data_IF_655761208078
#
_entry.id   IF_655761208078
#
_cell.length_a   1.000
_cell.length_b   1.000
_cell.length_c   1.000
_cell.angle_alpha   90.00
_cell.angle_beta   90.00
_cell.angle_gamma   90.00
#
_symmetry.space_group_name_H-M   'P 1'
#
loop_
_entity.id
_entity.type
_entity.pdbx_description
1 polymer ?
#
# COMPACT_ATOMS: atom_id res chain seq x y z
N UNK A 1 10.40 -12.14 -15.92
CA UNK A 1 10.27 -12.05 -14.37
C UNK A 1 9.01 -12.06 -13.60
N UNK A 2 9.11 -12.56 -12.64
CA UNK A 2 7.32 -12.90 -12.12
C UNK A 2 7.71 -11.50 -10.25
N UNK A 3 6.58 -11.20 -10.71
CA UNK A 3 6.39 -10.01 -9.77
C UNK A 3 4.60 -10.57 -9.07
N UNK A 4 5.10 -10.87 -7.63
CA UNK A 4 3.83 -11.41 -7.24
C UNK A 4 3.69 -9.87 -5.69
N UNK A 5 2.08 -9.96 -6.29
CA UNK A 5 0.82 -9.25 -5.37
C UNK A 5 0.76 -9.54 -4.01
N UNK A 6 1.20 -9.81 -2.98
CA UNK A 6 0.13 -10.22 -1.61
C UNK A 6 -0.55 -8.80 -1.45
N UNK A 7 -1.78 -9.70 -0.95
CA UNK A 7 -2.72 -8.40 -0.82
C UNK A 7 -3.66 -8.26 -2.10
N UNK A 8 -5.20 -9.03 -1.99
CA UNK A 8 -6.19 -9.21 -2.87
C UNK A 8 -6.64 -7.20 -3.19
N UNK A 9 -6.75 -5.84 -2.60
CA UNK A 9 -7.44 -4.90 -2.45
C UNK A 9 -6.91 -4.26 -3.14
N UNK A 10 -7.38 -3.39 -3.07
CA UNK A 10 -6.98 -2.07 -4.10
C UNK A 10 -5.35 -1.77 -4.96
N UNK A 11 -4.51 -1.94 -3.77
CA UNK A 11 -3.74 -1.36 -4.57
C UNK A 11 -2.84 -3.32 -5.09
N UNK A 12 -2.89 -4.14 -4.66
CA UNK A 12 -2.24 -5.42 -5.01
C UNK A 12 -3.51 -5.53 -6.88
N UNK A 13 -4.86 -5.12 -6.47
CA UNK A 13 -5.31 -5.79 -7.97
C UNK A 13 -4.70 -4.88 -8.72
N UNK A 14 -5.07 -3.48 -9.10
CA UNK A 14 -4.10 -2.29 -9.93
C UNK A 14 -3.09 -2.51 -10.60
N UNK A 15 -1.92 -2.55 -9.49
CA UNK A 15 -0.68 -3.08 -9.36
C UNK A 15 -0.48 -3.88 -10.54
N UNK A 16 -1.19 -5.71 -10.54
CA UNK A 16 -0.92 -6.31 -10.86
C UNK A 16 -1.78 -6.31 -12.45
N UNK A 17 -2.75 -5.74 -12.14
CA UNK A 17 -2.90 -5.23 -14.17
C UNK A 17 -2.43 -4.40 -14.76
N UNK A 18 -1.55 -3.13 -14.38
CA UNK A 18 -1.17 -2.26 -14.85
C UNK A 18 0.59 -2.60 -15.21
N UNK A 19 1.09 -3.66 -14.71
CA UNK A 19 2.47 -4.21 -14.94
C UNK A 19 2.53 -5.59 -15.77
N UNK A 20 0.98 -6.19 -15.85
CA UNK A 20 1.16 -7.50 -16.51
C UNK A 20 1.54 -7.49 -18.11
N UNK A 21 1.46 -6.66 -18.64
CA UNK A 21 2.08 -6.65 -19.80
C UNK A 21 3.62 -6.51 -19.85
N UNK A 22 4.71 -5.60 -18.62
CA UNK A 22 5.84 -5.71 -18.61
C UNK A 22 5.94 -7.17 -17.99
N UNK A 23 5.44 -8.10 -16.93
CA UNK A 23 6.08 -8.96 -15.77
C UNK A 23 4.83 -9.73 -15.86
N UNK A 24 5.28 -11.14 -15.63
CA UNK A 24 4.20 -12.20 -15.27
C UNK A 24 4.03 -11.90 -14.09
N UNK A 25 2.79 -11.15 -13.91
CA UNK A 25 2.18 -10.71 -12.64
C UNK A 25 1.94 -11.79 -11.84
N UNK A 26 1.50 -12.03 -10.66
CA UNK A 26 0.15 -12.74 -9.40
C UNK A 26 -0.05 -11.78 -8.90
N UNK A 27 -1.60 -12.53 -8.29
CA UNK A 27 -2.42 -11.83 -6.83
C UNK A 27 -2.49 -12.91 -6.23
N UNK A 28 -2.03 -12.57 -5.18
CA UNK A 28 -2.16 -13.49 -3.78
C UNK A 28 -2.66 -12.95 -2.66
N UNK A 29 -3.54 -13.48 -1.95
CA UNK A 29 -4.40 -13.11 -0.95
C UNK A 29 -5.25 -14.64 -0.51
N UNK A 30 -6.06 -13.70 0.74
CA UNK A 30 -7.36 -14.43 1.61
C UNK A 30 -8.44 -14.31 0.72
N UNK A 31 -8.51 -12.87 0.38
CA UNK A 31 -10.06 -13.07 -0.29
C UNK A 31 -9.57 -11.77 -1.55
N UNK A 32 -10.09 -11.75 -2.54
CA UNK A 32 -10.21 -9.96 -3.01
C UNK A 32 -11.84 -9.57 -3.32
N UNK A 33 -12.34 -8.53 -3.83
CA UNK A 33 -13.06 -7.68 -4.18
C UNK A 33 -13.53 -7.68 -5.80
N UNK A 34 -12.20 -8.10 -6.49
CA UNK A 34 -11.89 -8.29 -7.45
C UNK A 34 -11.81 -9.43 -8.32
N UNK A 35 -12.00 -10.45 -7.66
CA UNK A 35 -11.80 -12.08 -8.12
C UNK A 35 -12.75 -11.96 -9.34
N UNK A 36 -13.49 -11.57 -9.87
CA UNK A 36 -14.20 -11.90 -11.05
C UNK A 36 -13.23 -11.30 -11.98
N UNK A 37 -12.99 -10.49 -11.85
CA UNK A 37 -11.83 -9.17 -12.94
C UNK A 37 -10.37 -9.60 -13.08
N UNK A 38 -9.82 -10.96 -12.18
CA UNK A 38 -8.77 -11.56 -12.38
C UNK A 38 -8.42 -12.71 -12.45
N UNK A 39 -7.81 -13.62 -13.44
CA UNK A 39 -7.81 -14.68 -13.90
C UNK A 39 -6.60 -15.06 -13.23
N UNK A 40 -5.48 -14.26 -12.65
CA UNK A 40 -4.12 -14.67 -11.85
C UNK A 40 -4.20 -14.70 -10.00
N UNK A 41 -5.82 -14.47 -9.54
CA UNK A 41 -5.79 -14.35 -8.25
C UNK A 41 -5.18 -15.87 -7.73
N UNK A 42 -4.65 -15.92 -6.77
CA UNK A 42 -4.28 -17.07 -5.91
C UNK A 42 -4.96 -16.73 -4.61
N UNK A 43 -5.54 -17.70 -4.63
CA UNK A 43 -6.16 -17.59 -2.55
C UNK A 43 -4.82 -18.37 -1.71
N UNK A 44 -4.47 -17.32 -0.69
CA UNK A 44 -3.53 -18.09 -0.03
C UNK A 44 -3.55 -17.03 0.95
N UNK A 45 -2.92 -17.63 2.36
CA UNK A 45 -2.65 -17.20 3.46
C UNK A 45 -1.23 -16.55 3.28
N UNK A 46 -0.08 -15.50 3.13
CA UNK A 46 0.72 -15.05 3.15
C UNK A 46 1.87 -15.37 4.42
N UNK A 47 1.03 -15.31 5.71
CA UNK A 47 1.28 -15.86 6.68
C UNK A 47 1.34 -17.38 7.17
N UNK A 48 0.87 -17.75 6.16
CA UNK A 48 0.50 -19.43 6.13
C UNK A 48 1.92 -20.43 5.38
N UNK A 49 2.97 -20.74 6.59
CA UNK A 49 4.30 -21.42 6.14
C UNK A 49 4.34 -23.04 5.35
N UNK A 50 3.34 -23.12 5.81
CA UNK A 50 3.07 -24.30 4.52
C UNK A 50 1.93 -24.23 3.13
N UNK A 51 1.09 -23.45 3.75
CA UNK A 51 0.44 -22.83 1.90
C UNK A 51 1.51 -22.31 1.49
N UNK A 52 2.22 -21.30 1.76
CA UNK A 52 3.69 -20.60 0.92
C UNK A 52 4.08 -21.19 0.61
N UNK A 53 5.07 -22.52 1.41
CA UNK A 53 5.81 -23.47 0.96
C UNK A 53 5.59 -24.77 0.17
N UNK A 54 4.08 -24.50 -0.43
CA UNK A 54 3.86 -25.16 -1.96
C UNK A 54 4.00 -23.74 -3.00
N UNK A 55 4.08 -22.77 -2.90
CA UNK A 55 4.36 -22.36 -4.20
C UNK A 55 5.60 -22.04 -4.33
N UNK A 56 5.70 -21.06 -5.76
CA UNK A 56 7.44 -20.89 -6.46
C UNK A 56 7.02 -19.48 -6.65
N UNK A 57 8.39 -19.02 -5.72
CA UNK A 57 7.91 -17.42 -5.99
C UNK A 57 10.16 -17.27 -6.01
N UNK A 58 10.80 -18.15 -6.12
CA UNK A 58 12.07 -18.40 -6.55
C UNK A 58 12.49 -17.19 -7.60
N UNK A 59 13.46 -16.14 -7.13
CA UNK A 59 13.76 -15.24 -7.93
C UNK A 59 13.01 -14.24 -8.25
N UNK A 60 11.00 -13.89 -7.48
CA UNK A 60 10.70 -13.05 -7.53
C UNK A 60 10.59 -11.79 -7.01
N UNK A 61 9.99 -10.81 -7.59
CA UNK A 61 9.83 -9.58 -6.80
C UNK A 61 8.49 -9.77 -6.56
N UNK A 62 8.56 -9.75 -4.97
CA UNK A 62 7.30 -9.41 -4.11
C UNK A 62 6.98 -8.14 -3.40
N UNK A 63 5.94 -7.96 -4.11
CA UNK A 63 5.21 -6.63 -3.51
C UNK A 63 4.03 -6.26 -2.26
N UNK A 64 4.32 -6.28 -0.95
CA UNK A 64 3.19 -6.05 -0.15
C UNK A 64 2.59 -4.96 -0.15
N UNK A 65 1.20 -5.37 -0.15
CA UNK A 65 0.06 -4.33 -0.29
C UNK A 65 -0.66 -4.94 1.00
N UNK A 66 -0.50 -5.50 2.11
CA UNK A 66 -1.35 -6.08 3.00
C UNK A 66 -1.19 -4.75 3.86
N UNK A 67 -2.26 -4.86 4.63
CA UNK A 67 -2.30 -3.77 6.12
C UNK A 67 -3.43 -4.83 6.87
N UNK A 68 -2.62 -5.33 7.38
CA UNK A 68 -3.28 -5.65 9.00
C UNK A 68 -3.42 -5.00 10.14
N UNK A 69 -3.55 -3.81 10.18
CA UNK A 69 -4.00 -2.47 10.88
C UNK A 69 -4.63 -1.53 9.96
N UNK A 70 -5.92 -1.45 10.35
CA UNK A 70 -6.30 -0.14 9.33
C UNK A 70 -6.15 0.96 10.33
N UNK A 71 -6.49 2.12 8.84
CA UNK A 71 -6.22 3.46 9.73
C UNK A 71 -6.81 4.07 10.20
N UNK A 72 -8.27 3.64 10.89
CA UNK A 72 -8.80 3.68 11.96
C UNK A 72 -9.19 3.02 13.20
N UNK A 73 -8.27 1.68 13.26
CA UNK A 73 -8.07 1.09 14.55
C UNK A 73 -7.93 1.86 15.40
N UNK A 74 -8.47 1.41 16.32
CA UNK A 74 -8.40 1.82 18.23
C UNK A 74 -8.54 0.43 19.08
N UNK A 75 -7.51 0.65 20.13
CA UNK A 75 -7.67 -0.98 20.68
C UNK A 75 -7.02 -0.17 22.14
N UNK A 76 -7.61 -0.98 22.87
CA UNK A 76 -7.12 -0.85 24.57
C UNK A 76 -5.63 -1.60 24.60
N UNK A 77 -5.99 -2.94 23.32
CA UNK A 77 -5.09 -4.06 23.57
C UNK A 77 -3.68 -3.38 22.27
N UNK A 78 -3.18 -2.55 22.09
CA UNK A 78 -2.23 -1.59 20.82
C UNK A 78 -1.24 -2.53 21.03
N UNK A 79 -0.73 -3.02 22.42
CA UNK A 79 0.27 -3.90 22.09
C UNK A 79 0.43 -5.22 21.86
N UNK A 80 -0.33 -5.70 22.18
CA UNK A 80 -0.88 -7.14 21.64
C UNK A 80 -0.71 -7.58 19.95
N UNK A 81 -1.29 -6.15 19.24
CA UNK A 81 -2.15 -6.45 18.04
C UNK A 81 -0.59 -5.89 17.22
N UNK A 82 0.36 -4.78 17.53
CA UNK A 82 1.51 -4.75 17.07
C UNK A 82 2.55 -6.10 17.41
N UNK A 83 2.85 -6.44 18.25
CA UNK A 83 3.35 -7.98 18.51
C UNK A 83 2.73 -9.15 17.53
N UNK A 84 1.68 -9.23 17.21
CA UNK A 84 1.30 -10.04 16.52
C UNK A 84 1.48 -9.64 14.83
N UNK A 85 1.28 -8.54 14.44
CA UNK A 85 1.97 -7.77 13.11
C UNK A 85 3.20 -8.12 13.37
N UNK A 86 4.01 -8.12 14.06
CA UNK A 86 5.56 -8.02 14.41
C UNK A 86 5.94 -10.01 13.59
N UNK A 87 5.67 -10.79 14.66
CA UNK A 87 5.12 -12.57 14.66
C UNK A 87 5.26 -12.74 12.91
N UNK A 88 4.01 -11.84 12.51
CA UNK A 88 3.20 -12.52 11.17
C UNK A 88 3.97 -11.74 10.65
N UNK A 89 4.89 -10.73 10.46
CA UNK A 89 5.97 -10.44 9.01
C UNK A 89 7.12 -10.87 9.84
N UNK A 90 8.01 -11.28 10.61
CA UNK A 90 8.72 -12.07 10.96
C UNK A 90 8.52 -13.66 10.27
N UNK A 91 7.77 -14.34 10.19
CA UNK A 91 7.41 -15.31 9.44
C UNK A 91 7.38 -15.53 8.26
N UNK A 92 6.71 -14.30 7.56
CA UNK A 92 6.77 -13.74 6.26
C UNK A 92 7.96 -13.46 5.34
N UNK A 93 8.90 -12.95 5.94
CA UNK A 93 10.25 -12.84 5.38
C UNK A 93 11.56 -13.98 5.69
N UNK A 94 11.13 -14.88 6.75
CA UNK A 94 11.72 -16.03 6.93
C UNK A 94 11.09 -16.97 5.75
N UNK A 95 9.81 -17.34 5.20
CA UNK A 95 9.36 -18.02 4.06
C UNK A 95 10.15 -17.40 3.13
N UNK A 96 9.75 -15.90 2.75
CA UNK A 96 10.40 -15.47 1.57
C UNK A 96 11.64 -15.50 1.55
N UNK A 97 12.96 -15.42 2.56
CA UNK A 97 14.14 -16.10 2.32
C UNK A 97 14.50 -17.29 2.27
N UNK A 98 13.59 -18.22 2.80
CA UNK A 98 13.81 -19.48 2.18
C UNK A 98 13.65 -19.89 1.16
N UNK A 99 12.49 -19.57 0.45
CA UNK A 99 12.31 -19.60 -1.22
C UNK A 99 12.85 -18.71 -1.95
N UNK A 100 14.28 -17.92 -1.87
CA UNK A 100 14.96 -17.23 -2.57
C UNK A 100 13.87 -16.65 -3.26
N UNK A 101 13.18 -15.50 -2.51
CA UNK A 101 12.74 -14.50 -3.08
C UNK A 101 13.73 -13.32 -3.77
N UNK A 102 13.68 -12.51 -4.98
CA UNK A 102 15.00 -11.53 -5.49
C UNK A 102 14.39 -10.47 -4.47
N UNK A 103 13.51 -10.12 -4.20
CA UNK A 103 13.09 -8.90 -3.14
C UNK A 103 12.07 -8.61 -2.52
N UNK A 104 11.87 -7.95 -1.84
CA UNK A 104 10.56 -7.50 -0.93
C UNK A 104 10.08 -6.27 -1.09
N UNK A 105 9.25 -5.29 -2.08
CA UNK A 105 9.27 -4.15 -1.77
C UNK A 105 7.91 -4.17 -0.89
N UNK A 106 8.26 -3.31 0.41
CA UNK A 106 6.85 -2.65 0.80
C UNK A 106 6.53 -1.61 1.02
N UNK A 107 4.78 -1.75 0.84
CA UNK A 107 4.35 -0.12 1.18
C UNK A 107 4.24 0.36 2.50
N UNK A 108 4.65 1.01 2.71
CA UNK A 108 4.81 1.93 4.03
C UNK A 108 4.42 3.24 3.73
N UNK A 109 3.93 4.33 4.41
CA UNK A 109 2.70 5.26 4.58
C UNK A 109 3.27 6.63 5.30
N UNK A 110 3.67 7.35 3.44
CA UNK A 110 4.24 8.54 3.77
C UNK A 110 3.57 9.75 4.16
N UNK A 111 1.97 9.38 4.10
CA UNK A 111 0.62 10.38 5.19
C UNK A 111 0.71 10.14 6.76
N UNK A 112 1.53 9.20 6.87
CA UNK A 112 0.99 8.85 8.60
C UNK A 112 2.23 8.80 9.77
N UNK A 113 3.13 8.15 8.87
CA UNK A 113 4.62 8.11 10.09
C UNK A 113 5.34 8.96 10.40
N UNK A 114 5.25 10.22 9.52
CA UNK A 114 6.36 11.70 10.15
C UNK A 114 5.10 12.29 11.09
N UNK A 115 3.69 12.26 11.19
CA UNK A 115 3.00 13.12 12.13
C UNK A 115 2.48 14.09 10.99
N UNK A 116 1.65 15.54 11.18
CA UNK A 116 2.10 16.44 10.64
C UNK A 116 2.59 17.73 10.93
N UNK A 117 2.77 17.73 9.27
CA UNK A 117 3.88 18.59 8.54
C UNK A 117 3.57 19.86 8.20
N UNK A 118 3.45 20.93 7.78
CA UNK A 118 3.36 22.27 7.24
C UNK A 118 3.64 21.94 5.54
N UNK A 119 5.29 21.48 5.65
CA UNK A 119 6.16 21.56 4.16
C UNK A 119 6.16 20.21 3.85
N UNK A 120 6.70 19.99 2.69
CA UNK A 120 6.95 18.86 2.30
C UNK A 120 8.10 17.59 3.30
N UNK A 121 8.21 16.78 3.46
CA UNK A 121 9.22 15.93 4.66
C UNK A 121 10.11 14.85 3.71
N UNK A 122 11.48 14.77 3.05
CA UNK A 122 12.19 14.00 2.67
C UNK A 122 12.53 12.51 3.76
N UNK A 123 12.94 11.82 3.46
CA UNK A 123 13.46 10.22 3.93
C UNK A 123 14.11 10.15 5.52
N UNK A 124 15.01 11.27 5.46
CA UNK A 124 15.22 11.44 6.93
C UNK A 124 14.92 12.34 7.90
N UNK A 125 13.70 12.76 7.73
CA UNK A 125 12.98 13.57 8.47
C UNK A 125 12.58 12.01 9.81
N UNK A 126 12.76 12.16 11.23
CA UNK A 126 12.60 11.43 11.92
C UNK A 126 10.91 11.35 11.60
N UNK A 127 10.28 10.04 11.91
CA UNK A 127 9.12 9.63 11.60
C UNK A 127 8.59 9.41 13.38
N UNK A 128 7.35 10.34 13.40
CA UNK A 128 6.64 10.77 14.44
C UNK A 128 4.88 9.40 14.34
N UNK A 129 5.01 8.69 14.74
CA UNK A 129 3.92 7.97 14.77
C UNK A 129 2.46 7.98 15.32
N UNK A 130 1.54 8.30 15.37
CA UNK A 130 0.88 8.99 16.30
C UNK A 130 -0.53 7.72 16.71
N UNK A 131 -0.93 7.06 15.31
CA UNK A 131 -2.04 6.25 15.27
C UNK A 131 -1.19 5.06 15.10
N UNK A 132 -1.69 3.83 15.99
CA UNK A 132 -1.44 2.49 15.78
C UNK A 132 -1.22 1.48 14.40
N UNK A 133 -2.41 2.38 13.31
CA UNK A 133 -2.15 1.89 12.00
C UNK A 133 0.06 2.40 11.61
N UNK A 134 0.29 3.65 12.03
CA UNK A 134 1.38 4.79 11.73
C UNK A 134 2.13 3.83 12.30
N UNK A 135 2.34 3.18 13.54
CA UNK A 135 3.44 2.55 14.21
C UNK A 135 3.44 1.49 13.94
N UNK A 136 2.37 0.45 13.29
CA UNK A 136 2.82 -0.80 12.64
C UNK A 136 3.92 -0.52 11.71
N UNK A 137 3.46 0.46 11.07
CA UNK A 137 4.41 0.32 9.55
C UNK A 137 5.44 1.21 9.60
N UNK A 138 6.01 2.34 10.93
CA UNK A 138 7.38 2.09 11.33
C UNK A 138 8.11 0.88 11.91
N UNK A 139 7.28 0.11 12.59
CA UNK A 139 7.84 -0.60 12.94
C UNK A 139 8.66 -2.29 12.08
N UNK A 140 7.57 -2.27 10.94
CA UNK A 140 7.61 -3.21 9.95
C UNK A 140 8.72 -2.69 8.88
N UNK A 141 8.88 -1.70 8.80
CA UNK A 141 10.20 -0.79 8.32
C UNK A 141 11.54 -1.01 8.92
N UNK A 142 11.59 -0.63 10.22
CA UNK A 142 12.45 -1.37 11.23
C UNK A 142 12.86 -2.79 11.26
N UNK A 143 11.85 -3.66 11.18
CA UNK A 143 12.15 -5.22 11.13
C UNK A 143 12.79 -5.55 9.58
N UNK A 144 12.08 -4.76 8.50
CA UNK A 144 12.79 -5.30 7.18
C UNK A 144 14.09 -4.42 7.21
N UNK A 145 14.80 -3.59 7.60
CA UNK A 145 15.73 -3.08 7.61
C UNK A 145 16.99 -4.02 8.44
N UNK A 146 16.02 -4.69 9.59
CA UNK A 146 17.33 -5.60 10.36
C UNK A 146 16.58 -6.90 9.60
N UNK A 147 16.72 -7.17 8.50
CA UNK A 147 15.78 -8.72 8.31
C UNK A 147 17.22 -9.59 7.68
N UNK A 148 17.89 -8.72 6.68
CA UNK A 148 18.97 -9.18 6.37
C UNK A 148 18.23 -9.55 4.63
N UNK A 149 17.10 -9.83 4.05
CA UNK A 149 15.76 -9.62 2.88
C UNK A 149 16.56 -8.45 2.40
N UNK A 150 16.50 -8.75 1.17
CA UNK A 150 16.67 -7.48 0.18
C UNK A 150 15.53 -6.71 -0.03
N UNK A 151 15.05 -5.52 0.83
CA UNK A 151 14.05 -4.76 0.42
C UNK A 151 14.29 -3.75 -0.01
N UNK A 152 13.03 -2.84 -0.67
CA UNK A 152 12.86 -1.95 -0.43
C UNK A 152 11.30 -1.13 -0.21
N UNK A 153 11.64 -0.08 0.60
CA UNK A 153 10.47 0.19 1.50
C UNK A 153 10.19 1.72 0.95
N UNK A 154 8.73 1.77 0.30
CA UNK A 154 8.21 2.84 -0.40
C UNK A 154 6.71 3.76 0.57
N UNK A 155 7.22 4.72 1.27
CA UNK A 155 6.27 5.37 1.72
C UNK A 155 5.08 6.43 0.93
N UNK A 156 4.43 5.45 0.60
CA UNK A 156 3.11 6.55 -0.21
C UNK A 156 2.07 7.70 0.11
N UNK A 157 2.29 8.93 -0.37
CA UNK A 157 1.88 9.61 -0.13
C UNK A 157 -0.39 9.09 -0.43
N UNK A 158 -1.21 9.98 -1.28
CA UNK A 158 -2.55 9.45 -0.96
C UNK A 158 -2.54 8.80 -2.32
N UNK A 159 -2.61 7.18 -3.23
CA UNK A 159 -2.51 6.52 -4.57
C UNK A 159 -4.40 6.99 -4.48
N UNK A 160 -4.50 7.35 -5.87
CA UNK A 160 -5.75 7.31 -6.37
C UNK A 160 -6.20 6.73 -7.92
N UNK A 161 -7.29 6.16 -8.34
CA UNK A 161 -7.77 6.22 -9.51
C UNK A 161 -7.80 4.80 -9.76
N UNK A 162 -7.59 4.14 -11.18
CA UNK A 162 -7.96 2.86 -11.45
C UNK A 162 -9.28 1.91 -10.40
N UNK A 163 -9.25 0.79 -10.73
CA UNK A 163 -10.69 0.41 -10.23
C UNK A 163 -10.79 0.75 -8.96
N UNK A 164 -10.99 1.48 -8.27
CA UNK A 164 -11.01 2.01 -7.12
C UNK A 164 -13.17 1.65 -6.58
N UNK A 165 -12.84 1.24 -5.35
CA UNK A 165 -14.56 0.44 -4.96
C UNK A 165 -14.54 1.54 -4.34
N UNK A 166 -15.67 2.56 -4.02
CA UNK A 166 -15.96 3.66 -3.19
C UNK A 166 -16.63 3.08 -1.69
N UNK A 167 -16.02 2.84 -1.04
CA UNK A 167 -16.77 2.40 0.20
C UNK A 167 -15.90 3.02 1.49
N UNK A 168 -16.45 3.05 2.58
CA UNK A 168 -16.08 3.49 3.57
C UNK A 168 -14.56 3.66 4.29
N UNK A 169 -13.54 2.61 3.48
CA UNK A 169 -11.79 2.30 3.80
C UNK A 169 -11.56 3.18 2.37
N UNK A 170 -12.44 2.92 1.38
CA UNK A 170 -11.21 3.67 -0.15
C UNK A 170 -10.90 4.48 -0.31
N UNK A 171 -10.67 5.80 0.40
CA UNK A 171 -9.76 6.95 0.04
C UNK A 171 -11.41 7.98 -0.06
N UNK A 172 -11.33 8.83 -0.40
CA UNK A 172 -11.88 10.39 -0.29
C UNK A 172 -12.33 10.49 -1.78
N UNK A 173 -11.36 10.17 -2.78
CA UNK A 173 -11.66 10.77 -4.31
C UNK A 173 -12.89 9.97 -4.62
N UNK A 174 -12.43 8.10 -4.58
CA UNK A 174 -13.93 7.45 -5.30
C UNK A 174 -15.50 7.81 -4.46
N UNK A 175 -15.34 8.04 -2.70
CA UNK A 175 -16.97 8.26 -2.48
C UNK A 175 -17.06 9.64 -3.28
N UNK A 176 -16.18 10.51 -3.39
CA UNK A 176 -16.48 12.03 -3.31
C UNK A 176 -16.91 11.80 -4.98
N UNK A 177 -16.63 11.15 -5.84
CA UNK A 177 -17.50 10.91 -7.27
C UNK A 177 -18.34 10.05 -7.23
N UNK A 178 -18.04 9.04 -6.84
CA UNK A 178 -19.68 8.35 -6.59
C UNK A 178 -21.00 9.35 -6.29
N UNK A 179 -20.43 10.33 -5.19
CA UNK A 179 -21.76 10.94 -4.33
C UNK A 179 -21.68 12.51 -5.87
N UNK A 180 -21.20 12.31 -6.44
CA UNK A 180 -21.25 13.59 -7.58
C UNK A 180 -22.26 13.10 -8.81
N UNK A 181 -22.05 11.83 -9.37
CA UNK A 181 -22.93 11.33 -10.00
C UNK A 181 -23.65 10.11 -9.62
N UNK A 182 -24.25 10.49 -8.70
CA UNK A 182 -25.32 9.54 -7.72
C UNK A 182 -26.68 10.80 -7.09
N UNK A 183 -26.35 12.15 -7.34
CA UNK A 183 -26.60 13.22 -6.36
C UNK A 183 -26.65 12.92 -5.33
N UNK A 184 -26.13 12.01 -4.29
CA UNK A 184 -26.17 11.83 -2.89
C UNK A 184 -25.06 13.24 -2.29
N UNK A 185 -25.67 13.25 -1.13
CA UNK A 185 -24.81 14.22 -0.17
C UNK A 185 -23.83 13.40 0.36
N UNK A 186 -22.63 14.48 0.05
CA UNK A 186 -21.38 14.31 1.29
C UNK A 186 -21.43 14.86 2.43
N UNK A 187 -20.78 14.04 3.33
CA UNK A 187 -20.43 14.15 4.82
C UNK A 187 -19.05 14.33 4.45
N UNK A 188 -18.76 15.96 5.19
CA UNK A 188 -17.23 16.25 5.20
C UNK A 188 -16.72 15.58 6.80
N UNK A 189 -15.99 14.69 6.58
CA UNK A 189 -15.18 14.02 8.16
C UNK A 189 -13.86 14.86 8.42
N UNK A 190 -13.47 15.44 7.75
CA UNK A 190 -12.27 16.45 7.69
C UNK A 190 -12.26 18.07 7.66
N UNK A 191 -11.25 19.00 8.15
CA UNK A 191 -11.84 20.24 7.65
C UNK A 191 -11.44 20.34 5.86
N UNK A 192 -11.92 21.01 5.35
CA UNK A 192 -11.90 21.38 4.14
C UNK A 192 -10.64 21.43 2.95
N UNK A 193 -10.51 22.52 4.08
CA UNK A 193 -8.86 22.52 3.84
C UNK A 193 -7.17 21.97 3.92
N UNK A 194 -7.81 20.65 4.49
CA UNK A 194 -7.51 19.74 5.09
C UNK A 194 -6.21 19.11 3.73
N UNK A 195 -5.06 19.52 3.28
CA UNK A 195 -4.08 18.83 2.07
C UNK A 195 -3.59 17.62 2.50
N UNK A 196 -3.63 17.09 1.05
CA UNK A 196 -3.22 15.94 0.83
C UNK A 196 -2.58 15.85 -0.35
N UNK A 197 -0.98 15.44 -0.24
CA UNK A 197 -0.42 14.80 -1.84
C UNK A 197 -1.35 13.47 -2.38
N UNK A 198 -2.39 13.68 -3.44
CA UNK A 198 -3.05 12.52 -4.41
C UNK A 198 -2.33 12.65 -5.57
N UNK A 199 -1.70 11.43 -5.74
CA UNK A 199 -1.26 10.76 -7.17
C UNK A 199 -1.96 9.27 -7.57
N UNK A 200 -1.79 9.33 -8.99
CA UNK A 200 -2.38 8.80 -10.01
C UNK A 200 -1.64 6.77 -9.55
N UNK A 201 -1.99 6.14 -9.65
CA UNK A 201 -2.01 4.56 -8.94
C UNK A 201 -0.90 3.94 -10.72
N UNK A 202 -1.38 4.73 -11.56
CA UNK A 202 -0.41 4.23 -13.25
C UNK A 202 0.73 5.01 -12.86
N UNK A 203 1.12 6.24 -12.04
CA UNK A 203 2.19 6.90 -11.74
C UNK A 203 3.58 5.64 -10.28
N UNK A 204 2.36 5.15 -9.82
CA UNK A 204 2.70 4.10 -8.56
C UNK A 204 3.49 2.90 -9.44
N UNK A 205 2.80 2.32 -10.74
CA UNK A 205 3.19 1.31 -11.48
C UNK A 205 4.22 1.65 -12.27
N UNK A 206 4.37 2.83 -12.65
CA UNK A 206 5.47 3.15 -13.39
C UNK A 206 6.81 3.49 -12.61
N UNK A 207 6.81 3.50 -11.63
CA UNK A 207 7.98 3.70 -10.45
C UNK A 207 8.18 3.01 -9.96
N UNK A 208 6.98 1.90 -9.43
CA UNK A 208 7.68 0.64 -9.47
C UNK A 208 8.43 -0.48 -10.14
N UNK A 209 8.18 -0.03 -11.51
CA UNK A 209 8.66 -0.75 -12.99
C UNK A 209 10.08 -0.36 -12.75
N UNK A 210 10.15 1.23 -12.69
CA UNK A 210 11.64 1.99 -12.86
C UNK A 210 12.85 1.41 -11.82
N UNK A 211 11.76 1.11 -10.70
CA UNK A 211 12.78 0.88 -9.47
C UNK A 211 13.34 -0.66 -9.59
N UNK A 212 12.57 -1.32 -10.52
CA UNK A 212 12.75 -2.93 -10.53
C UNK A 212 13.75 -3.08 -11.04
N UNK A 213 13.77 -2.24 -12.98
CA UNK A 213 14.69 -2.16 -13.63
C UNK A 213 15.97 -1.85 -13.54
N UNK A 214 15.71 -0.85 -12.71
CA UNK A 214 17.29 -0.63 -12.39
C UNK A 214 17.94 -0.95 -10.61
N UNK A 215 16.95 -2.36 -10.57
CA UNK A 215 17.50 -2.95 -9.25
C UNK A 215 18.02 -2.33 -7.87
N UNK A 216 16.96 -1.20 -7.68
CA UNK A 216 16.99 -0.33 -6.14
C UNK A 216 16.98 -1.01 -5.55
N UNK A 217 17.67 -1.13 -4.10
CA UNK A 217 16.91 -1.65 -2.87
C UNK A 217 17.64 -1.46 -1.96
N UNK A 218 17.32 -1.81 -0.48
CA UNK A 218 17.90 -1.40 0.59
C UNK A 218 17.86 0.04 0.78
N UNK A 219 16.63 0.67 0.00
CA UNK A 219 16.32 2.04 0.39
C UNK A 219 15.01 2.50 0.95
N UNK A 220 14.64 3.32 1.28
CA UNK A 220 13.30 3.91 1.69
C UNK A 220 13.12 5.25 0.76
N UNK A 221 11.79 5.63 -0.07
CA UNK A 221 12.10 6.43 -0.80
C UNK A 221 10.23 6.83 -0.35
N UNK A 222 10.42 8.18 -0.58
CA UNK A 222 8.90 9.06 -0.21
C UNK A 222 7.87 8.50 -2.31
N UNK A 223 7.53 7.86 -1.71
CA UNK A 223 6.53 7.97 -3.68
C UNK A 223 5.02 9.24 -3.31
N UNK A 224 4.64 10.31 -4.19
CA UNK A 224 3.37 11.13 -3.64
C UNK A 224 3.85 11.91 -5.44
N UNK A 225 3.04 12.63 -5.85
CA UNK A 225 2.89 13.80 -6.90
C UNK A 225 4.26 14.94 -6.47
N UNK A 226 4.52 14.76 -5.12
CA UNK A 226 4.82 16.44 -4.88
C UNK A 226 3.78 17.50 -4.60
N UNK A 227 2.47 17.55 -4.88
CA UNK A 227 2.04 18.74 -4.68
C UNK A 227 0.73 18.64 -3.88
N UNK A 228 0.50 19.46 -3.01
CA UNK A 228 -0.90 18.95 -2.49
C UNK A 228 -2.32 19.65 -2.66
N UNK A 229 -3.15 18.77 -2.66
CA UNK A 229 -4.36 19.51 -3.12
C UNK A 229 -5.19 19.58 -2.02
N UNK A 230 -5.84 20.21 -1.86
CA UNK A 230 -7.01 21.09 -0.12
C UNK A 230 -8.31 20.14 -0.76
N UNK A 231 -9.08 19.50 0.11
CA UNK A 231 -9.99 18.46 -0.16
C UNK A 231 -10.91 19.32 -0.97
N UNK A 232 -11.47 20.70 -0.55
CA UNK A 232 -12.09 22.18 -1.23
C UNK A 232 -11.42 21.67 -2.36
N UNK A 233 -10.27 21.95 -3.09
CA UNK A 233 -10.21 21.84 -4.43
C UNK A 233 -10.19 20.40 -4.98
N UNK A 234 -10.33 19.63 -4.59
CA UNK A 234 -10.52 18.28 -4.75
C UNK A 234 -12.34 17.62 -5.16
N UNK A 235 -13.02 18.65 -4.20
CA UNK A 235 -14.41 19.04 -4.72
C UNK A 235 -14.66 19.54 -5.38
N UNK A 236 -14.47 20.95 -5.83
CA UNK A 236 -14.42 21.46 -7.16
C UNK A 236 -13.79 20.74 -8.48
N UNK A 237 -12.92 19.77 -8.42
CA UNK A 237 -12.89 19.21 -9.66
C UNK A 237 -13.50 18.78 -10.00
N UNK A 238 -13.90 18.15 -9.29
CA UNK A 238 -15.15 17.00 -9.33
C UNK A 238 -16.42 17.07 -9.81
N UNK A 239 -17.27 18.49 -9.12
CA UNK A 239 -17.83 19.12 -9.14
C UNK A 239 -18.04 19.74 -10.93
N UNK A 240 -16.55 20.23 -11.42
CA UNK A 240 -16.53 21.09 -12.48
C UNK A 240 -16.40 19.88 -13.95
N UNK A 241 -16.39 18.65 -13.59
CA UNK A 241 -16.21 17.21 -14.32
C UNK A 241 -17.37 16.40 -14.26
N UNK A 242 -18.28 16.62 -13.58
CA UNK A 242 -19.43 15.70 -13.34
C UNK A 242 -21.12 16.28 -13.31
#
# INVERSE_FOLDING_TARGET
>A
MKVIFLGGGYLGYNLSKLLEDTYETALWGIDSPYTSLSDSFCKVNAFDEEAMGELDFKDAVIVDTISLVSNDAKSEDADAILENVRKKYETLIEILKKGQAKQFIFFSSGGTIYGSHKDKVSEEVSTNPETLYAKSKVMLEEILQNSGINYLILRLSNPYGGYQIAGKRQGVIPILIRSALLDEPFHLWASSDSVRDYFYINDLAKAIDLLIQHNISREIINVGSGTGASLEKVIEIIEEET
#
